data_IF_276342345883
#
_entry.id   IF_276342345883
#
_cell.length_a   1.000
_cell.length_b   1.000
_cell.length_c   1.000
_cell.angle_alpha   90.00
_cell.angle_beta   90.00
_cell.angle_gamma   90.00
#
_symmetry.space_group_name_H-M   'P 1'
#
loop_
_entity.id
_entity.type
_entity.pdbx_description
1 polymer ?
#
# COMPACT_ATOMS: atom_id res chain seq x y z
N UNK A 1 14.18 22.64 -11.55
CA UNK A 1 14.20 24.08 -11.95
C UNK A 1 15.25 24.55 -13.05
N UNK A 2 15.81 23.79 -13.51
CA UNK A 2 17.07 24.19 -14.16
C UNK A 2 16.34 23.70 -15.92
N UNK A 3 15.28 22.78 -15.75
CA UNK A 3 14.54 22.44 -16.87
C UNK A 3 13.38 23.72 -16.82
N UNK A 4 13.19 24.24 -15.79
CA UNK A 4 12.04 25.28 -16.03
C UNK A 4 12.78 26.49 -16.58
N UNK A 5 13.63 26.91 -16.44
CA UNK A 5 14.93 27.93 -16.75
C UNK A 5 14.94 27.74 -18.38
N UNK A 6 15.71 26.41 -18.73
CA UNK A 6 15.53 26.16 -20.03
C UNK A 6 14.22 26.60 -20.67
N UNK A 7 13.28 26.51 -20.43
CA UNK A 7 12.06 26.75 -20.98
C UNK A 7 11.55 28.22 -21.23
N UNK A 8 12.33 28.59 -19.98
CA UNK A 8 11.62 30.56 -20.08
C UNK A 8 12.63 30.87 -21.06
N UNK A 9 14.06 30.31 -21.31
CA UNK A 9 14.66 30.96 -22.22
C UNK A 9 14.62 30.52 -23.93
N UNK A 10 14.10 29.36 -24.00
CA UNK A 10 13.74 28.98 -25.25
C UNK A 10 12.55 30.05 -25.77
N UNK A 11 11.77 29.87 -24.84
CA UNK A 11 9.83 30.19 -25.18
C UNK A 11 9.38 32.01 -24.79
N UNK A 12 10.78 32.59 -24.24
CA UNK A 12 10.80 33.83 -23.74
C UNK A 12 9.38 33.83 -22.79
N UNK A 13 8.91 32.97 -22.05
CA UNK A 13 7.78 32.84 -21.01
C UNK A 13 8.59 33.00 -19.44
N UNK A 14 7.20 32.70 -18.57
CA UNK A 14 7.67 33.24 -17.21
C UNK A 14 6.97 31.44 -16.75
N UNK A 15 7.79 31.00 -15.75
CA UNK A 15 7.45 29.22 -15.45
C UNK A 15 7.52 29.71 -13.79
N UNK A 16 6.12 29.74 -13.36
CA UNK A 16 6.32 29.26 -11.97
C UNK A 16 5.97 27.96 -11.12
N UNK A 17 7.21 27.61 -10.23
CA UNK A 17 6.90 25.96 -10.21
C UNK A 17 6.36 26.36 -8.42
N UNK A 18 5.12 25.94 -8.06
CA UNK A 18 4.65 24.92 -7.04
C UNK A 18 4.84 23.76 -6.49
N UNK A 19 5.43 23.01 -5.89
CA UNK A 19 5.66 22.08 -5.31
C UNK A 19 5.19 21.92 -3.91
N UNK A 20 4.09 20.81 -4.21
CA UNK A 20 3.16 20.40 -2.53
C UNK A 20 3.63 19.17 -2.21
N UNK A 21 4.43 19.05 -1.43
CA UNK A 21 4.75 17.88 -0.81
C UNK A 21 3.35 17.32 0.24
N UNK A 22 2.82 16.05 -0.37
CA UNK A 22 1.88 15.33 0.04
C UNK A 22 2.12 14.03 0.89
N UNK A 23 2.13 12.58 0.08
CA UNK A 23 2.45 11.78 0.79
C UNK A 23 4.06 11.44 1.12
N UNK A 24 3.95 10.65 2.23
CA UNK A 24 5.22 10.32 2.46
C UNK A 24 5.51 8.86 1.78
N UNK A 25 6.50 7.74 1.85
CA UNK A 25 6.72 6.69 1.35
C UNK A 25 6.09 5.91 2.34
N UNK A 26 5.27 4.91 2.19
CA UNK A 26 4.85 3.68 3.15
C UNK A 26 6.21 3.11 3.51
N UNK A 27 6.48 2.64 5.03
CA UNK A 27 7.27 1.91 4.89
C UNK A 27 7.24 1.29 6.23
N UNK A 28 7.15 -0.24 5.84
CA UNK A 28 6.62 -1.36 7.36
C UNK A 28 7.67 -1.35 8.38
N UNK A 29 7.10 -1.16 9.31
CA UNK A 29 8.48 -1.56 10.58
C UNK A 29 8.49 -2.94 10.53
N UNK A 30 10.07 -3.40 10.61
CA UNK A 30 10.31 -4.24 10.51
C UNK A 30 9.95 -5.61 11.41
N UNK A 31 9.62 -4.97 13.00
CA UNK A 31 9.23 -6.01 13.86
C UNK A 31 8.21 -6.69 13.98
N UNK A 32 6.96 -5.60 13.36
CA UNK A 32 5.52 -5.72 12.98
C UNK A 32 5.55 -6.53 11.68
N UNK A 33 6.67 -6.66 11.08
CA UNK A 33 6.66 -7.16 9.59
C UNK A 33 7.08 -8.82 10.23
N UNK A 34 7.70 -9.02 10.96
CA UNK A 34 8.51 -10.09 11.47
C UNK A 34 6.84 -10.96 12.30
N UNK A 35 6.10 -10.13 13.19
CA UNK A 35 5.17 -10.76 13.66
C UNK A 35 4.03 -10.95 13.15
N UNK A 36 3.94 -10.39 11.83
CA UNK A 36 3.27 -10.49 11.33
C UNK A 36 2.85 -12.16 10.41
N UNK A 37 4.26 -12.49 9.79
CA UNK A 37 5.05 -13.64 8.88
C UNK A 37 4.94 -14.69 10.04
N UNK A 38 5.22 -14.78 11.41
CA UNK A 38 4.45 -15.35 12.29
C UNK A 38 3.42 -16.00 12.95
N UNK A 39 2.60 -14.73 13.05
CA UNK A 39 1.23 -15.03 12.82
C UNK A 39 0.47 -15.63 12.28
N UNK A 40 1.02 -15.03 10.58
CA UNK A 40 0.12 -15.98 9.76
C UNK A 40 0.84 -16.63 8.70
N UNK A 41 2.11 -17.40 8.51
CA UNK A 41 2.51 -18.21 8.13
C UNK A 41 3.26 -17.84 6.60
N UNK A 42 4.47 -18.10 6.86
CA UNK A 42 5.18 -17.46 5.77
C UNK A 42 4.98 -18.11 4.55
N UNK A 43 4.35 -19.34 4.31
CA UNK A 43 4.05 -20.04 3.26
C UNK A 43 3.06 -19.06 2.40
N UNK A 44 1.91 -18.15 3.17
CA UNK A 44 1.04 -17.25 2.77
C UNK A 44 1.59 -16.08 2.36
N UNK A 45 2.58 -15.77 3.06
CA UNK A 45 2.91 -14.32 2.60
C UNK A 45 3.77 -13.62 1.74
N UNK A 46 3.82 -12.86 0.77
CA UNK A 46 4.17 -12.87 -0.25
C UNK A 46 4.57 -11.52 -0.01
N UNK A 47 6.39 -11.25 -0.29
CA UNK A 47 6.90 -9.91 -0.45
C UNK A 47 6.83 -9.41 -1.82
N UNK A 48 6.16 -7.83 -1.75
CA UNK A 48 6.40 -7.20 -3.18
C UNK A 48 7.56 -6.24 -3.38
N UNK A 49 7.41 -6.06 -4.75
CA UNK A 49 8.72 -5.13 -4.74
C UNK A 49 7.76 -3.84 -4.50
N UNK A 50 8.92 -2.68 -3.90
CA UNK A 50 8.40 -1.21 -3.74
C UNK A 50 7.39 -0.79 -4.83
N UNK A 51 5.83 -0.68 -4.77
CA UNK A 51 5.52 0.27 -5.61
C UNK A 51 5.27 1.75 -5.84
N UNK A 52 5.32 2.30 -6.61
CA UNK A 52 5.30 3.88 -7.24
C UNK A 52 3.55 4.10 -7.23
N UNK A 53 3.37 4.56 -5.63
CA UNK A 53 2.06 4.52 -5.72
C UNK A 53 1.73 5.17 -4.15
N UNK A 54 0.96 6.25 -3.90
CA UNK A 54 0.44 6.83 -3.01
C UNK A 54 -0.34 6.26 -1.93
N UNK A 55 -0.41 6.17 -0.31
CA UNK A 55 -0.76 5.77 0.21
C UNK A 55 -1.34 6.76 1.65
N UNK A 56 -1.98 7.27 1.68
CA UNK A 56 -2.28 7.67 3.10
C UNK A 56 -2.04 7.11 4.50
N UNK A 57 -1.92 6.00 4.81
CA UNK A 57 -1.42 5.23 5.88
C UNK A 57 -0.04 5.51 6.26
N UNK A 58 0.88 6.14 5.14
CA UNK A 58 2.02 7.03 5.65
C UNK A 58 1.26 8.18 6.86
N UNK A 59 0.78 8.26 6.53
CA UNK A 59 0.41 9.32 8.20
C UNK A 59 0.60 8.98 9.56
N UNK A 60 -0.04 7.46 9.54
CA UNK A 60 -0.32 6.95 10.63
C UNK A 60 0.98 6.54 11.11
N UNK A 61 1.95 6.22 9.88
CA UNK A 61 3.54 5.31 10.62
C UNK A 61 4.29 6.79 10.66
N UNK A 62 3.68 7.92 10.89
CA UNK A 62 4.36 9.00 11.35
C UNK A 62 4.51 8.98 12.94
N UNK A 63 3.38 9.03 13.57
CA UNK A 63 3.01 8.45 14.80
C UNK A 63 3.24 7.40 15.40
N UNK A 64 3.26 6.08 15.10
CA UNK A 64 3.13 4.87 15.45
C UNK A 64 3.72 4.09 14.58
N UNK A 65 4.55 3.24 14.69
CA UNK A 65 4.91 1.70 14.13
C UNK A 65 3.89 0.80 13.58
N UNK A 66 4.28 0.71 12.03
CA UNK A 66 2.65 0.62 11.19
C UNK A 66 3.03 -0.52 10.23
N UNK A 67 2.21 -1.23 9.86
CA UNK A 67 2.33 -2.38 8.90
C UNK A 67 1.03 -2.35 7.86
N UNK A 68 1.17 -2.24 6.51
CA UNK A 68 0.66 -1.91 5.62
C UNK A 68 0.65 -3.15 4.38
N UNK A 69 -0.37 -4.07 4.38
CA UNK A 69 -0.01 -5.23 3.74
C UNK A 69 -1.54 -5.25 3.29
N UNK A 70 -1.25 -6.01 1.71
CA UNK A 70 -2.32 -5.74 0.51
C UNK A 70 -2.95 -7.51 0.91
N UNK A 71 -4.36 -7.40 0.05
CA UNK A 71 -4.91 -8.50 0.18
C UNK A 71 -5.06 -8.93 -1.56
N UNK A 72 -4.85 -10.34 -1.59
CA UNK A 72 -4.71 -10.95 -3.16
C UNK A 72 -6.47 -11.15 -3.37
N UNK A 73 -6.51 -10.63 -4.42
CA UNK A 73 -8.13 -10.04 -5.23
C UNK A 73 -8.45 -10.90 -6.24
N UNK A 74 -7.42 -11.00 -6.85
CA UNK A 74 -7.52 -11.93 -8.26
C UNK A 74 -8.36 -13.48 -8.44
N UNK A 75 -9.12 -13.27 -9.12
CA UNK A 75 -9.67 -14.32 -9.28
C UNK A 75 -9.84 -14.86 -11.04
N UNK A 76 -9.09 -15.54 -11.70
CA UNK A 76 -9.29 -15.99 -12.95
C UNK A 76 -10.53 -16.24 -13.69
N UNK A 77 -10.97 -17.38 -12.97
CA UNK A 77 -11.96 -18.42 -12.77
C UNK A 77 -13.60 -17.38 -12.66
N UNK A 78 -13.04 -16.11 -12.42
CA UNK A 78 -14.76 -15.34 -12.10
C UNK A 78 -14.77 -13.85 -12.75
N UNK A 79 -13.55 -14.15 -13.77
CA UNK A 79 -12.93 -12.77 -14.41
C UNK A 79 -12.36 -11.66 -13.67
N UNK A 80 -12.31 -11.71 -12.44
CA UNK A 80 -11.46 -10.70 -11.50
C UNK A 80 -10.27 -10.46 -11.07
N UNK A 81 -9.74 -9.94 -13.19
CA UNK A 81 -8.27 -9.91 -13.06
C UNK A 81 -8.07 -8.17 -13.03
N UNK A 82 -8.21 -7.57 -13.31
CA UNK A 82 -8.15 -5.82 -12.77
C UNK A 82 -8.01 -5.20 -11.70
N UNK A 83 -6.75 -4.48 -12.24
CA UNK A 83 -6.33 -3.94 -10.73
C UNK A 83 -7.64 -2.91 -10.21
N UNK A 84 -6.25 -2.29 -8.93
CA UNK A 84 -7.67 -1.19 -8.11
C UNK A 84 -7.59 -0.11 -9.38
N UNK A 85 -8.30 0.79 -9.32
CA UNK A 85 -8.75 2.17 -9.83
C UNK A 85 -9.12 1.87 -11.74
N UNK A 86 -9.45 0.77 -11.95
CA UNK A 86 -10.00 0.02 -13.04
C UNK A 86 -11.47 0.33 -12.60
N UNK A 87 -12.15 0.84 -14.22
CA UNK A 87 -13.94 0.74 -14.17
C UNK A 87 -13.87 -0.81 -14.48
N UNK A 88 -13.29 -2.16 -14.51
CA UNK A 88 -13.88 -3.47 -14.04
C UNK A 88 -13.30 -3.75 -13.09
N UNK A 89 -12.63 -3.27 -12.16
CA UNK A 89 -12.08 -3.73 -10.77
C UNK A 89 -13.34 -4.35 -10.34
N UNK A 90 -13.03 -5.62 -10.04
CA UNK A 90 -13.99 -6.41 -9.45
C UNK A 90 -13.14 -7.57 -8.06
N UNK A 91 -13.59 -7.87 -7.33
CA UNK A 91 -13.46 -9.21 -6.15
C UNK A 91 -14.25 -10.44 -5.93
N UNK A 92 -13.82 -11.41 -5.26
CA UNK A 92 -14.65 -11.95 -4.65
C UNK A 92 -15.07 -11.98 -3.52
N UNK A 93 -16.35 -11.71 -3.00
CA UNK A 93 -16.59 -11.63 -1.33
C UNK A 93 -15.86 -12.42 -0.31
N UNK A 94 -15.28 -13.24 -0.81
CA UNK A 94 -14.63 -14.39 0.02
C UNK A 94 -13.34 -13.59 0.83
N UNK A 95 -13.05 -12.64 -0.18
CA UNK A 95 -11.72 -11.59 0.74
C UNK A 95 -11.62 -11.31 1.86
N UNK A 96 -13.24 -10.94 2.28
CA UNK A 96 -13.76 -10.06 3.72
C UNK A 96 -13.72 -10.91 4.56
N UNK A 97 -13.92 -12.49 4.27
CA UNK A 97 -13.51 -13.79 4.99
C UNK A 97 -11.99 -13.78 5.20
N UNK A 98 -11.51 -13.83 4.49
CA UNK A 98 -9.82 -14.11 4.58
C UNK A 98 -9.24 -12.77 5.13
N UNK A 99 -9.72 -11.39 5.26
CA UNK A 99 -9.77 -10.21 5.78
C UNK A 99 -9.45 -10.53 7.45
N UNK A 100 -10.91 -10.99 7.32
CA UNK A 100 -11.19 -11.45 9.23
C UNK A 100 -9.92 -12.71 9.71
N UNK A 101 -9.88 -13.57 8.86
CA UNK A 101 -9.15 -14.65 9.43
C UNK A 101 -7.51 -14.10 9.52
N UNK A 102 -7.07 -13.20 8.99
CA UNK A 102 -5.78 -12.30 8.70
C UNK A 102 -5.89 -11.52 10.35
N UNK A 103 -6.74 -10.87 10.51
CA UNK A 103 -6.81 -9.57 11.70
C UNK A 103 -7.20 -10.92 13.22
N UNK A 104 -7.94 -11.78 12.62
CA UNK A 104 -8.00 -12.69 13.71
C UNK A 104 -7.10 -13.32 14.38
N UNK A 105 -6.18 -13.79 13.49
CA UNK A 105 -4.89 -14.40 14.36
C UNK A 105 -3.84 -13.42 14.66
N UNK A 106 -3.23 -12.26 13.70
CA UNK A 106 -3.09 -11.15 14.28
C UNK A 106 -3.50 -10.81 15.89
N UNK A 107 -4.93 -10.83 16.35
CA UNK A 107 -5.12 -9.92 17.38
C UNK A 107 -4.85 -11.28 18.45
N UNK A 108 -5.03 -12.46 17.61
CA UNK A 108 -4.54 -13.93 18.73
C UNK A 108 -2.82 -13.65 18.92
N UNK A 109 -2.35 -13.61 18.32
CA UNK A 109 -1.07 -13.88 18.14
C UNK A 109 -0.55 -12.50 19.35
N UNK A 110 -1.22 -11.23 19.46
CA UNK A 110 -0.99 -9.96 20.71
C UNK A 110 -1.76 -10.42 21.70
N UNK A 111 -2.05 -11.29 21.80
CA UNK A 111 -2.55 -11.70 22.80
C UNK A 111 -4.23 -10.82 23.24
N UNK A 112 -4.62 -9.92 22.14
CA UNK A 112 -5.57 -9.19 22.07
C UNK A 112 -6.81 -9.74 22.03
N UNK A 113 -7.32 -10.80 21.74
CA UNK A 113 -8.72 -11.62 21.70
C UNK A 113 -7.94 -13.00 22.47
N UNK A 114 -9.00 -13.99 23.01
CA UNK A 114 -9.09 -15.46 23.20
C UNK A 114 -8.92 -16.16 21.76
#
# INVERSE_FOLDING_TARGET
RELARGFELAYNCKVNINIIEDYIAVKNDKDLYQEFVEAIGSDIVVELEPLMISEDFSYYQKEVPGLFFMLGSRNEEKGFVNGLHNINFNFDEKICVNALNVYSKLLKYKEAID
#
